data_IF_581864103682
#
_entry.id   IF_581864103682
#
_cell.length_a   1.000
_cell.length_b   1.000
_cell.length_c   1.000
_cell.angle_alpha   90.00
_cell.angle_beta   90.00
_cell.angle_gamma   90.00
#
_symmetry.space_group_name_H-M   'P 1'
#
loop_
_entity.id
_entity.type
_entity.pdbx_description
1 polymer ?
#
# COMPACT_ATOMS: atom_id res chain seq x y z
N UNK A 1 0.68 3.58 13.48
CA UNK A 1 1.82 3.62 14.36
C UNK A 1 2.93 2.98 13.47
N UNK A 2 3.51 3.88 12.07
CA UNK A 2 4.71 3.03 11.31
C UNK A 2 5.65 2.91 12.37
N UNK A 3 6.65 1.76 11.78
CA UNK A 3 7.51 1.52 12.66
C UNK A 3 8.88 1.40 11.20
N UNK A 4 10.00 2.68 10.87
CA UNK A 4 10.88 3.19 10.59
C UNK A 4 12.35 2.11 10.60
N UNK A 5 11.76 1.64 12.04
CA UNK A 5 12.80 0.56 12.33
C UNK A 5 13.42 -0.41 11.12
N UNK A 6 12.57 -1.04 10.51
CA UNK A 6 13.11 -2.01 9.49
C UNK A 6 13.34 -0.91 8.22
N UNK A 7 13.20 0.19 7.76
CA UNK A 7 13.62 0.83 6.73
C UNK A 7 14.63 1.50 7.44
N UNK A 8 15.31 1.99 8.41
CA UNK A 8 16.37 2.48 8.68
C UNK A 8 17.15 1.67 8.78
N UNK A 9 17.05 -0.04 9.04
CA UNK A 9 17.81 -1.08 9.02
C UNK A 9 18.53 -1.43 8.02
N UNK A 10 17.38 -1.42 6.92
CA UNK A 10 18.00 -1.27 5.39
C UNK A 10 18.29 -0.96 4.85
N UNK A 11 18.52 0.80 4.62
CA UNK A 11 19.07 1.67 4.59
C UNK A 11 20.46 1.93 4.95
N UNK A 12 20.88 0.92 6.15
CA UNK A 12 22.30 1.45 6.73
C UNK A 12 22.20 2.36 7.73
N UNK A 13 21.27 2.95 8.62
CA UNK A 13 21.16 4.44 8.83
C UNK A 13 21.23 5.58 8.43
N UNK A 14 21.25 5.52 6.78
CA UNK A 14 21.15 6.73 5.98
C UNK A 14 19.67 7.45 5.83
N UNK A 15 19.59 8.32 6.68
CA UNK A 15 17.98 9.12 7.32
C UNK A 15 17.71 10.15 5.97
N UNK A 16 18.63 10.39 4.86
CA UNK A 16 18.31 11.26 3.45
C UNK A 16 18.14 10.07 2.92
N UNK A 17 18.32 8.31 2.67
CA UNK A 17 17.65 7.32 1.49
C UNK A 17 16.35 7.21 2.81
N UNK A 18 15.97 7.42 3.84
CA UNK A 18 14.95 7.24 4.30
C UNK A 18 13.64 8.72 4.66
N UNK A 19 14.45 9.53 4.32
CA UNK A 19 13.31 10.89 3.96
C UNK A 19 13.19 10.13 1.99
N UNK A 20 13.95 10.50 1.64
CA UNK A 20 13.72 9.96 -0.02
C UNK A 20 12.53 8.85 -0.55
N UNK A 21 13.09 7.64 0.29
CA UNK A 21 11.62 6.55 0.36
C UNK A 21 10.70 6.96 0.88
N UNK A 22 10.41 7.31 2.04
CA UNK A 22 8.79 8.38 2.47
C UNK A 22 8.25 9.22 1.58
N UNK A 23 8.78 10.15 1.04
CA UNK A 23 8.45 10.69 -0.08
C UNK A 23 8.37 10.35 -0.88
N UNK A 24 8.84 9.45 -1.67
CA UNK A 24 8.50 8.66 -2.81
C UNK A 24 6.57 7.45 -2.26
N UNK A 25 6.73 7.25 -1.37
CA UNK A 25 5.93 6.48 -0.80
C UNK A 25 4.54 7.12 -0.61
N UNK A 26 4.76 8.86 0.29
CA UNK A 26 3.45 9.60 0.34
C UNK A 26 3.33 10.22 -1.40
N UNK A 27 3.77 9.80 -2.19
CA UNK A 27 3.19 10.45 -3.86
C UNK A 27 3.09 9.18 -4.49
N UNK A 28 3.69 8.39 -4.63
CA UNK A 28 3.06 7.00 -5.51
C UNK A 28 2.71 5.89 -4.87
N UNK A 29 2.72 6.06 -3.56
CA UNK A 29 1.27 4.43 -3.29
C UNK A 29 -0.04 5.74 -2.77
N UNK A 30 -0.67 6.09 -2.80
CA UNK A 30 -1.93 6.85 -2.84
C UNK A 30 -2.51 7.02 -4.24
N UNK A 31 -1.52 7.61 -5.46
CA UNK A 31 -1.40 7.20 -7.22
C UNK A 31 -1.93 5.50 -7.41
N UNK A 32 -1.27 4.61 -6.80
CA UNK A 32 -0.88 3.11 -7.13
C UNK A 32 -2.96 2.57 -6.51
N UNK A 33 -3.07 3.24 -5.33
CA UNK A 33 -4.06 3.03 -4.74
C UNK A 33 -5.46 3.35 -4.75
N UNK A 34 -5.00 4.55 -6.20
CA UNK A 34 -6.29 5.48 -6.70
C UNK A 34 -6.63 4.18 -7.91
N UNK A 35 -5.87 3.73 -8.35
CA UNK A 35 -5.65 3.13 -10.01
C UNK A 35 -6.50 1.72 -9.51
N UNK A 36 -6.34 0.85 -8.05
CA UNK A 36 -6.94 -0.65 -7.94
C UNK A 36 -8.34 -0.59 -8.30
N UNK A 37 -9.25 0.32 -8.19
CA UNK A 37 -10.95 0.10 -8.54
C UNK A 37 -10.79 0.14 -9.81
N UNK A 38 -10.69 1.25 -10.69
CA UNK A 38 -9.87 0.57 -11.68
C UNK A 38 -9.53 -0.46 -12.37
N UNK A 39 -8.48 -0.82 -12.12
CA UNK A 39 -7.83 -2.46 -12.49
C UNK A 39 -9.18 -3.50 -11.99
N UNK A 40 -10.11 -3.82 -11.08
CA UNK A 40 -10.71 -4.19 -10.55
C UNK A 40 -12.21 -4.27 -11.16
N UNK A 41 -12.64 -3.29 -11.79
CA UNK A 41 -13.78 -2.99 -12.89
C UNK A 41 -13.48 -3.50 -14.30
N UNK A 42 -12.17 -2.99 -15.04
CA UNK A 42 -11.91 -3.87 -16.10
C UNK A 42 -11.46 -4.85 -16.14
N UNK A 43 -11.34 -5.82 -14.69
CA UNK A 43 -11.13 -7.40 -14.47
C UNK A 43 -9.82 -7.18 -15.22
N UNK A 44 -8.82 -6.46 -15.01
CA UNK A 44 -7.17 -6.49 -15.19
C UNK A 44 -6.83 -7.23 -14.26
N UNK A 45 -6.93 -8.82 -13.62
CA UNK A 45 -6.72 -9.20 -12.85
C UNK A 45 -4.87 -9.51 -12.26
N UNK A 46 -4.33 -9.78 -13.57
CA UNK A 46 -2.93 -9.87 -13.60
C UNK A 46 -2.08 -8.68 -13.15
N UNK A 47 -2.73 -7.49 -13.58
CA UNK A 47 -2.41 -6.47 -12.89
C UNK A 47 -2.34 -5.37 -11.63
N UNK A 48 -3.87 -6.54 -11.15
CA UNK A 48 -4.62 -6.09 -9.94
C UNK A 48 -3.78 -6.94 -9.07
N UNK A 49 -3.34 -8.04 -9.21
CA UNK A 49 -2.20 -8.96 -8.29
C UNK A 49 -1.26 -8.55 -8.35
N UNK A 50 -0.36 -7.80 -9.34
CA UNK A 50 0.72 -6.74 -9.46
C UNK A 50 0.87 -5.72 -8.50
N UNK A 51 -0.30 -4.92 -8.98
CA UNK A 51 -0.10 -3.63 -8.06
C UNK A 51 -0.82 -4.33 -6.58
N UNK A 52 -1.58 -4.95 -5.90
CA UNK A 52 -1.14 -5.78 -4.48
C UNK A 52 0.10 -6.03 -4.31
N UNK A 53 0.76 -7.00 -5.06
CA UNK A 53 2.50 -7.39 -4.78
C UNK A 53 3.15 -6.40 -4.32
N UNK A 54 2.88 -5.28 -5.39
CA UNK A 54 4.44 -4.11 -5.39
C UNK A 54 3.65 -3.16 -3.76
N UNK A 55 2.65 -2.79 -3.34
CA UNK A 55 2.02 -2.44 -2.76
C UNK A 55 2.44 -3.09 -1.12
N UNK A 56 2.22 -4.78 -1.20
CA UNK A 56 2.58 -5.14 0.04
C UNK A 56 4.10 -4.87 0.34
N UNK A 57 4.45 -5.05 -0.66
CA UNK A 57 6.36 -4.80 -0.17
C UNK A 57 6.50 -3.06 0.36
N UNK A 58 5.49 -2.12 -0.16
CA UNK A 58 6.19 -0.92 -0.02
C UNK A 58 5.54 -0.35 1.42
N UNK A 59 4.25 -1.00 1.48
CA UNK A 59 3.66 -1.34 3.16
C UNK A 59 4.65 -2.26 4.00
N UNK A 60 5.37 -3.05 3.99
CA UNK A 60 6.53 -3.78 4.42
C UNK A 60 7.50 -2.92 4.99
N UNK A 61 8.17 -2.34 3.98
CA UNK A 61 9.63 -1.24 4.64
C UNK A 61 9.09 -0.56 5.28
N UNK A 62 8.02 0.29 5.34
CA UNK A 62 7.24 1.25 6.23
C UNK A 62 6.83 0.53 7.54
N UNK A 63 6.92 -0.85 7.66
CA UNK A 63 6.67 -1.28 9.02
C UNK A 63 4.96 -1.61 8.93
N UNK A 64 4.04 -0.84 7.87
CA UNK A 64 2.93 -1.06 7.66
C UNK A 64 1.82 -2.48 7.97
N UNK A 65 2.42 -3.24 8.74
CA UNK A 65 1.91 -4.77 8.42
C UNK A 65 1.12 -5.05 8.12
N UNK A 66 -0.30 -4.10 9.01
CA UNK A 66 -1.92 -4.17 8.94
C UNK A 66 -2.08 -4.15 7.33
N UNK A 67 -1.22 -3.14 6.34
CA UNK A 67 -2.19 -2.95 5.60
C UNK A 67 -1.02 -4.15 4.50
N UNK A 68 0.02 -4.26 5.11
CA UNK A 68 0.72 -5.17 3.87
C UNK A 68 -0.06 -6.63 3.82
N UNK A 69 -0.77 -7.11 4.95
CA UNK A 69 -1.19 -8.18 5.11
C UNK A 69 -2.45 -8.21 4.62
N UNK A 70 -3.07 -7.07 4.23
CA UNK A 70 -4.28 -7.03 3.42
C UNK A 70 -4.47 -7.30 1.74
N UNK A 71 -3.32 -6.60 1.59
CA UNK A 71 -2.89 -6.66 -0.20
C UNK A 71 -2.59 -7.63 0.12
N UNK A 72 -1.41 -8.51 0.60
CA UNK A 72 -1.21 -10.36 0.72
C UNK A 72 -2.59 -11.20 0.45
N UNK A 73 -3.69 -11.03 1.46
CA UNK A 73 -5.03 -11.89 1.09
C UNK A 73 -5.96 -11.25 -0.18
N UNK A 74 -5.43 -9.84 -0.90
CA UNK A 74 -6.28 -9.92 -1.94
C UNK A 74 -5.40 -10.02 -3.22
N UNK A 75 -4.17 -10.43 -2.86
CA UNK A 75 -3.61 -10.86 -4.11
C UNK A 75 -3.83 -12.39 -4.40
N UNK A 76 -3.86 -13.41 -2.79
CA UNK A 76 -3.97 -14.45 -2.97
C UNK A 76 -5.55 -14.68 -3.90
N UNK A 77 -6.43 -14.06 -2.88
CA UNK A 77 -7.42 -14.24 -3.99
C UNK A 77 -7.39 -13.87 -5.10
N UNK A 78 -7.22 -12.62 -6.00
CA UNK A 78 -7.10 -12.90 -7.29
C UNK A 78 -6.34 -13.77 -8.01
N UNK A 79 -5.61 -14.84 -7.55
CA UNK A 79 -4.55 -15.41 -7.73
C UNK A 79 -5.30 -16.72 -7.78
N UNK A 80 -6.43 -17.06 -6.88
CA UNK A 80 -6.84 -18.07 -6.74
C UNK A 80 -8.48 -18.04 -7.62
N UNK A 81 -8.22 -17.05 -7.97
CA UNK A 81 -9.86 -16.47 -9.02
C UNK A 81 -10.72 -15.89 -8.17
N UNK A 82 -10.65 -15.93 -6.66
CA UNK A 82 -11.97 -15.80 -5.96
C UNK A 82 -12.10 -13.53 -5.97
N UNK A 83 -12.43 -13.74 -6.89
CA UNK A 83 -12.80 -12.02 -6.90
C UNK A 83 -14.12 -11.57 -6.47
N UNK A 84 -15.24 -12.18 -6.25
CA UNK A 84 -16.30 -12.35 -5.91
C UNK A 84 -16.02 -10.82 -4.55
N UNK A 85 -15.43 -11.04 -3.77
CA UNK A 85 -15.26 -10.19 -2.54
C UNK A 85 -14.04 -8.75 -2.84
N UNK A 86 -13.12 -8.90 -4.10
CA UNK A 86 -12.23 -7.77 -3.94
C UNK A 86 -12.55 -6.61 -3.99
N UNK A 87 -13.66 -6.21 -4.95
CA UNK A 87 -14.27 -4.62 -4.84
C UNK A 87 -14.56 -4.17 -3.20
N UNK A 88 -15.63 -4.93 -2.37
CA UNK A 88 -15.37 -4.32 -1.56
C UNK A 88 -14.70 -4.48 -0.44
N UNK A 89 -13.58 -5.27 -0.38
CA UNK A 89 -11.99 -5.31 0.27
C UNK A 89 -11.50 -3.88 -0.25
N UNK A 90 -10.94 -3.73 -1.48
CA UNK A 90 -10.49 -2.30 -2.60
C UNK A 90 -11.50 -1.27 -2.15
N UNK A 91 -12.50 -1.16 -1.52
CA UNK A 91 -13.37 0.53 -1.14
C UNK A 91 -13.30 -0.49 0.60
N UNK A 92 -13.21 -1.00 0.98
CA UNK A 92 -12.31 -0.76 2.24
C UNK A 92 -11.15 -0.40 2.51
N UNK A 93 -10.39 -1.01 1.93
CA UNK A 93 -8.74 -0.44 2.18
C UNK A 93 -8.79 0.84 2.09
N UNK A 94 -9.07 1.19 0.59
CA UNK A 94 -8.98 2.98 0.20
C UNK A 94 -9.74 3.68 1.19
N UNK A 95 -10.63 3.57 2.30
CA UNK A 95 -10.95 4.43 3.26
C UNK A 95 -10.10 4.36 4.52
N UNK A 96 -9.56 3.09 4.76
CA UNK A 96 -8.78 2.55 5.93
C UNK A 96 -7.35 3.34 5.47
N UNK A 97 -6.81 3.36 4.04
CA UNK A 97 -5.98 4.22 3.98
C UNK A 97 -5.88 5.64 3.74
N UNK A 98 -7.24 6.24 3.45
CA UNK A 98 -7.30 7.24 3.53
C UNK A 98 -7.13 8.01 5.24
N UNK A 99 -7.79 7.24 5.89
CA UNK A 99 -7.89 7.77 7.15
C UNK A 99 -6.67 7.57 7.51
N UNK A 100 -6.02 6.71 7.54
CA UNK A 100 -4.37 6.95 7.63
C UNK A 100 -3.36 7.45 7.42
N UNK A 101 -3.60 7.99 6.02
CA UNK A 101 -2.56 9.15 5.08
C UNK A 101 -3.31 10.17 5.89
N UNK A 102 -4.09 10.21 6.45
CA UNK A 102 -4.38 12.16 7.03
C UNK A 102 -4.05 12.03 8.63
N UNK A 103 -3.98 10.57 9.28
CA UNK A 103 -3.31 10.73 10.42
C UNK A 103 -1.93 10.68 10.78
N UNK A 104 -1.49 10.14 9.79
CA UNK A 104 0.23 9.88 9.86
C UNK A 104 0.72 11.46 8.79
N UNK A 105 0.42 11.44 8.07
CA UNK A 105 0.91 12.70 6.60
C UNK A 105 -0.23 14.30 6.84
N UNK A 106 -0.59 14.62 7.88
CA UNK A 106 -1.79 15.54 7.57
C UNK A 106 -1.77 16.70 6.62
N UNK A 107 -1.79 17.64 6.04
CA UNK A 107 -1.55 18.45 4.67
C UNK A 107 -0.88 19.45 5.28
N UNK A 108 -0.59 20.15 6.21
CA UNK A 108 -0.04 20.73 7.14
C UNK A 108 1.30 20.47 7.97
N UNK A 109 1.83 18.90 7.56
CA UNK A 109 3.09 18.79 8.17
C UNK A 109 4.01 19.26 6.99
N UNK A 110 4.41 20.36 7.12
CA UNK A 110 5.52 20.79 6.53
C UNK A 110 5.95 22.33 7.43
#
# INVERSE_FOLDING_TARGET
MIDLSLLKNLMSGDEKLVARFILIFKTQVPAQVRQLPGLCENQEWEELSTSFHSLKTQFSYLGITEFAEQMREMEENVDNGDTSSIAAGISQFIKAFDQFMQAEFPENSL
#
